data_IF_066934494933
#
_entry.id   IF_066934494933
#
_cell.length_a   1.000
_cell.length_b   1.000
_cell.length_c   1.000
_cell.angle_alpha   90.00
_cell.angle_beta   90.00
_cell.angle_gamma   90.00
#
_symmetry.space_group_name_H-M   'P 1'
#
loop_
_entity.id
_entity.type
_entity.pdbx_description
1 polymer ?
#
# COMPACT_ATOMS: atom_id res chain seq x y z
N UNK A 1 21.11 -26.71 0.55
CA UNK A 1 20.30 -25.45 0.26
C UNK A 1 20.02 -25.19 -1.38
N UNK A 2 18.49 -25.50 -1.63
CA UNK A 2 17.83 -25.45 -2.56
C UNK A 2 18.27 -23.84 -3.24
N UNK A 3 18.18 -23.21 -4.03
CA UNK A 3 18.14 -22.27 -4.87
C UNK A 3 16.51 -22.55 -5.89
N UNK A 4 15.43 -21.86 -5.71
CA UNK A 4 14.29 -22.15 -6.51
C UNK A 4 14.45 -20.66 -6.84
N UNK A 5 13.94 -20.42 -8.67
CA UNK A 5 13.78 -19.54 -9.33
C UNK A 5 12.64 -19.52 -10.15
N UNK A 6 11.57 -18.53 -9.74
CA UNK A 6 10.39 -18.06 -10.83
C UNK A 6 9.80 -16.96 -10.73
N UNK A 7 8.74 -16.22 -11.33
CA UNK A 7 8.07 -15.32 -11.43
C UNK A 7 6.63 -15.23 -10.47
N UNK A 8 6.24 -16.62 -10.11
CA UNK A 8 5.19 -16.78 -9.59
C UNK A 8 5.50 -15.93 -8.02
N UNK A 9 5.21 -15.15 -7.23
CA UNK A 9 5.47 -14.45 -5.75
C UNK A 9 4.72 -15.83 -5.16
N UNK A 10 3.16 -16.40 -5.36
CA UNK A 10 2.71 -17.03 -4.61
C UNK A 10 3.62 -18.55 -4.34
N UNK A 11 3.94 -18.72 -5.19
CA UNK A 11 5.28 -19.74 -5.18
C UNK A 11 6.52 -19.57 -4.09
N UNK A 12 6.89 -17.96 -4.63
CA UNK A 12 8.49 -18.03 -3.80
C UNK A 12 7.74 -17.55 -2.36
N UNK A 13 6.32 -17.16 -1.84
CA UNK A 13 6.10 -17.02 -0.31
C UNK A 13 5.66 -17.83 0.25
N UNK A 14 5.42 -19.12 -0.29
CA UNK A 14 5.22 -20.59 0.29
C UNK A 14 6.07 -21.39 0.18
N UNK A 15 7.56 -21.19 -0.40
CA UNK A 15 8.12 -22.12 -0.53
C UNK A 15 9.75 -21.69 0.21
N UNK A 16 9.72 -20.29 0.00
CA UNK A 16 11.04 -19.99 0.40
C UNK A 16 11.67 -19.43 1.77
N UNK A 17 12.12 -19.94 2.52
CA UNK A 17 13.04 -19.23 3.47
C UNK A 17 13.42 -18.30 3.38
N UNK A 18 14.36 -17.42 2.85
CA UNK A 18 13.92 -16.55 2.11
C UNK A 18 13.82 -16.42 0.39
N UNK A 19 13.78 -15.01 0.11
CA UNK A 19 13.61 -14.50 -1.02
C UNK A 19 14.27 -13.26 -1.65
N UNK A 20 15.08 -13.64 -2.68
CA UNK A 20 15.20 -12.39 -3.56
C UNK A 20 14.36 -11.97 -4.23
N UNK A 21 14.48 -10.58 -4.42
CA UNK A 21 13.45 -9.73 -5.65
C UNK A 21 14.37 -9.23 -6.90
N UNK A 22 14.36 -9.47 -7.86
CA UNK A 22 14.88 -8.70 -8.74
C UNK A 22 14.19 -8.00 -9.88
N UNK A 23 14.45 -6.70 -10.00
CA UNK A 23 14.02 -6.30 -11.14
C UNK A 23 15.31 -5.41 -12.04
N UNK A 24 14.70 -6.00 -13.49
CA UNK A 24 16.16 -5.39 -14.42
C UNK A 24 17.05 -6.02 -14.04
N UNK A 25 17.69 -7.50 -13.74
CA UNK A 25 19.08 -7.50 -13.37
C UNK A 25 19.61 -6.70 -11.80
N UNK A 26 19.03 -6.13 -11.08
CA UNK A 26 19.16 -5.47 -10.18
C UNK A 26 18.24 -6.28 -8.44
N UNK A 27 18.87 -5.84 -7.60
CA UNK A 27 18.39 -6.97 -6.52
C UNK A 27 17.81 -5.83 -5.82
N UNK A 28 16.85 -5.81 -5.99
CA UNK A 28 15.52 -5.12 -4.90
C UNK A 28 15.23 -5.32 -3.64
N UNK A 29 15.37 -6.33 -2.87
CA UNK A 29 15.16 -6.51 -1.65
C UNK A 29 15.52 -8.32 -1.29
N UNK A 30 16.07 -8.43 -0.39
CA UNK A 30 16.61 -10.15 0.16
C UNK A 30 15.98 -9.73 1.60
N UNK A 31 14.58 -10.87 1.92
CA UNK A 31 14.49 -11.07 3.34
C UNK A 31 13.84 -12.20 3.22
N UNK A 32 13.01 -12.56 4.86
CA UNK A 32 12.02 -13.71 5.05
C UNK A 32 10.93 -13.15 3.95
N UNK A 33 9.95 -14.21 3.52
CA UNK A 33 8.22 -13.32 3.20
C UNK A 33 7.65 -12.97 3.94
N UNK A 34 7.54 -12.74 5.25
CA UNK A 34 7.09 -11.84 6.08
C UNK A 34 8.09 -9.94 6.33
N UNK A 35 9.10 -10.27 5.77
CA UNK A 35 9.73 -8.59 5.54
C UNK A 35 9.14 -8.25 4.70
N UNK A 36 9.52 -8.99 3.20
CA UNK A 36 9.37 -8.25 2.25
C UNK A 36 7.27 -8.00 1.75
N UNK A 37 6.57 -8.39 2.60
CA UNK A 37 5.24 -7.97 3.12
C UNK A 37 5.13 -7.00 4.21
N UNK A 38 5.29 -7.12 5.24
CA UNK A 38 5.54 -6.11 6.04
C UNK A 38 6.36 -4.97 6.16
N UNK A 39 7.68 -4.60 5.37
CA UNK A 39 8.61 -3.86 5.30
C UNK A 39 9.27 -3.81 4.26
N UNK A 40 8.41 -3.69 2.73
CA UNK A 40 9.16 -3.73 1.72
C UNK A 40 9.89 -2.47 1.68
N UNK A 41 10.81 -2.24 1.38
CA UNK A 41 11.86 -1.40 1.14
C UNK A 41 12.08 -0.27 -0.17
N UNK A 42 11.12 -0.27 -1.36
CA UNK A 42 10.68 0.05 -2.45
C UNK A 42 9.12 -0.02 -3.10
N UNK A 43 9.19 1.15 -4.00
CA UNK A 43 7.52 0.88 -4.34
C UNK A 43 7.45 -0.15 -5.18
N UNK A 44 8.73 -0.62 -5.56
CA UNK A 44 8.96 -1.88 -6.31
C UNK A 44 8.21 -3.24 -6.16
N UNK A 45 8.88 -3.56 -4.57
CA UNK A 45 8.60 -4.53 -3.50
C UNK A 45 7.13 -4.61 -3.22
N UNK A 46 6.77 -3.35 -2.57
CA UNK A 46 5.73 -3.19 -2.27
C UNK A 46 4.59 -3.88 -3.01
N UNK A 47 4.73 -3.33 -4.41
CA UNK A 47 3.63 -3.14 -5.79
C UNK A 47 3.53 -4.76 -5.95
N UNK A 48 4.90 -5.31 -5.96
CA UNK A 48 4.99 -6.93 -6.60
C UNK A 48 4.36 -7.84 -5.54
N UNK A 49 4.78 -7.65 -4.01
CA UNK A 49 4.57 -8.70 -3.45
C UNK A 49 2.87 -8.33 -2.93
N UNK A 50 2.02 -9.47 -2.75
CA UNK A 50 0.92 -9.64 -2.48
C UNK A 50 -0.08 -9.25 -3.50
N UNK A 51 -1.06 -10.06 -3.55
CA UNK A 51 -2.26 -10.06 -4.37
C UNK A 51 -4.03 -10.38 -4.13
N UNK A 52 -4.58 -8.97 -3.96
CA UNK A 52 -3.86 -8.42 -4.79
C UNK A 52 -2.52 -7.03 -4.66
N UNK A 53 -1.91 -6.52 -5.74
CA UNK A 53 -1.05 -5.47 -5.05
C UNK A 53 -1.26 -4.73 -4.16
N UNK A 54 -0.58 -4.03 -3.39
CA UNK A 54 -0.40 -2.49 -2.89
C UNK A 54 -0.92 -1.41 -3.13
N UNK A 55 -1.91 -0.93 -2.64
CA UNK A 55 -2.56 0.68 -3.18
C UNK A 55 -1.38 1.96 -3.19
N UNK A 56 -0.56 2.14 -4.36
CA UNK A 56 0.52 2.85 -4.33
C UNK A 56 0.36 4.47 -5.43
N UNK A 57 -0.19 5.76 -4.80
CA UNK A 57 -0.37 6.86 -5.19
C UNK A 57 0.31 8.08 -4.63
N UNK A 58 0.46 9.12 -4.87
CA UNK A 58 1.24 10.84 -4.31
C UNK A 58 0.17 10.87 -3.78
N UNK A 59 0.75 11.36 -2.19
CA UNK A 59 -0.10 12.34 -1.58
C UNK A 59 0.41 13.36 -0.83
N UNK A 60 0.04 14.59 -0.57
CA UNK A 60 0.61 15.69 0.14
C UNK A 60 1.06 15.51 1.05
N UNK A 61 2.20 15.73 1.71
CA UNK A 61 2.47 15.98 3.13
C UNK A 61 1.83 17.18 3.58
N UNK A 62 1.26 17.07 5.18
CA UNK A 62 0.38 18.72 5.71
C UNK A 62 0.15 18.26 6.89
N UNK A 63 0.01 19.53 7.76
CA UNK A 63 0.26 19.37 9.03
C UNK A 63 -0.41 18.16 9.63
N UNK A 64 0.21 17.60 10.57
CA UNK A 64 -0.30 16.45 11.07
C UNK A 64 -0.33 14.91 10.39
N UNK A 65 0.46 14.97 9.30
CA UNK A 65 0.26 14.05 8.48
C UNK A 65 0.57 14.14 6.62
N UNK A 66 -0.59 12.81 6.59
CA UNK A 66 -0.95 13.11 4.85
C UNK A 66 -2.22 13.16 4.31
N UNK A 67 -2.44 14.03 3.70
CA UNK A 67 -3.65 13.90 3.24
C UNK A 67 -4.42 13.09 2.48
N UNK A 68 -5.50 12.48 2.50
CA UNK A 68 -5.92 11.36 2.18
C UNK A 68 -7.43 11.83 2.04
N UNK A 69 -7.81 11.94 0.79
CA UNK A 69 -9.24 12.89 0.34
C UNK A 69 -9.42 13.75 1.20
N UNK A 70 -10.28 14.14 2.02
CA UNK A 70 -10.60 15.17 2.79
C UNK A 70 -10.09 14.54 4.46
N UNK A 71 -9.60 13.64 4.46
CA UNK A 71 -8.85 13.33 6.14
C UNK A 71 -7.70 13.08 6.19
N UNK A 72 -6.61 13.29 7.23
CA UNK A 72 -5.68 13.35 7.35
C UNK A 72 -5.10 12.49 7.72
N UNK A 73 -4.33 11.34 7.31
CA UNK A 73 -3.33 10.35 7.66
C UNK A 73 -2.43 10.31 8.82
N UNK A 74 -2.50 10.31 9.75
CA UNK A 74 -1.31 10.41 10.91
C UNK A 74 -0.26 9.50 10.43
N UNK A 75 1.26 9.89 10.17
CA UNK A 75 2.33 9.41 10.43
C UNK A 75 3.45 9.73 11.26
N UNK A 76 4.15 8.83 11.71
CA UNK A 76 4.98 9.31 12.80
C UNK A 76 6.11 10.61 12.44
N UNK A 77 6.18 11.59 12.88
CA UNK A 77 7.07 12.98 12.44
C UNK A 77 8.48 12.54 11.96
N UNK A 78 8.67 11.69 12.60
CA UNK A 78 10.51 10.92 12.33
C UNK A 78 10.28 10.34 11.09
N UNK A 79 9.13 9.57 10.54
CA UNK A 79 9.08 9.13 8.93
C UNK A 79 9.16 10.57 8.00
N UNK A 80 8.81 11.54 8.50
CA UNK A 80 8.54 12.61 7.35
C UNK A 80 9.30 13.31 7.65
N UNK A 81 10.36 13.86 8.73
CA UNK A 81 11.56 14.06 9.29
C UNK A 81 12.94 13.61 8.20
N UNK A 82 12.78 12.88 7.25
CA UNK A 82 13.61 12.62 6.25
C UNK A 82 13.75 12.94 5.17
N UNK A 83 12.55 13.88 5.02
CA UNK A 83 12.39 14.03 3.27
C UNK A 83 11.71 15.58 3.41
N UNK A 84 12.23 16.41 3.15
CA UNK A 84 12.00 18.31 2.22
C UNK A 84 10.89 18.10 1.53
N UNK A 85 10.29 17.12 1.10
CA UNK A 85 9.44 16.44 -0.03
C UNK A 85 8.32 17.49 0.09
N UNK A 86 7.45 18.07 -0.23
CA UNK A 86 6.05 18.40 -0.19
C UNK A 86 5.20 17.18 -0.33
N UNK A 87 5.41 16.15 -0.87
CA UNK A 87 4.30 14.82 -1.20
C UNK A 87 5.43 13.44 -1.19
N UNK A 88 4.59 12.76 -0.63
CA UNK A 88 5.33 11.01 -1.29
C UNK A 88 4.61 10.03 -1.56
N UNK A 89 4.99 8.89 -2.01
CA UNK A 89 4.21 7.88 -2.10
C UNK A 89 3.19 7.04 -0.82
N UNK A 90 2.39 7.29 -1.00
CA UNK A 90 1.66 6.59 0.66
C UNK A 90 1.51 4.35 -0.60
N UNK A 91 1.95 3.84 0.47
CA UNK A 91 1.46 2.57 0.07
C UNK A 91 0.53 1.78 1.27
N UNK A 92 -1.17 1.52 1.18
CA UNK A 92 -1.61 1.21 1.82
C UNK A 92 -2.37 -0.68 1.15
N UNK A 93 -1.90 -1.69 1.56
CA UNK A 93 -2.51 -3.16 1.41
C UNK A 93 -4.04 -2.98 1.56
N UNK A 94 -4.71 -4.05 0.44
CA UNK A 94 -6.20 -4.26 0.08
C UNK A 94 -6.56 -4.52 1.43
N UNK A 95 -6.15 -4.91 2.49
CA UNK A 95 -6.96 -5.76 3.83
C UNK A 95 -6.88 -4.59 4.76
N UNK A 96 -5.44 -3.56 4.30
CA UNK A 96 -5.84 -2.78 5.63
C UNK A 96 -6.29 -1.53 5.52
N UNK A 97 -7.44 -1.34 4.50
CA UNK A 97 -8.06 -0.09 4.38
C UNK A 97 -9.45 -0.77 4.79
N UNK A 98 -10.29 0.82 5.20
CA UNK A 98 -11.26 0.53 5.81
C UNK A 98 -12.56 0.92 4.79
N UNK A 99 -13.16 0.38 4.91
CA UNK A 99 -14.67 0.59 3.84
C UNK A 99 -15.64 1.81 4.15
N UNK A 100 -16.05 2.85 4.35
CA UNK A 100 -17.42 3.38 4.29
C UNK A 100 -18.19 3.45 3.53
N UNK A 101 -19.70 3.67 3.92
CA UNK A 101 -20.72 3.91 3.34
C UNK A 101 -20.76 5.72 3.23
N UNK A 102 -20.08 6.35 4.03
CA UNK A 102 -20.65 7.33 4.91
C UNK A 102 -19.11 8.08 5.57
N UNK A 103 -19.45 9.63 5.90
CA UNK A 103 -17.80 9.86 6.69
C UNK A 103 -16.91 10.70 5.99
N UNK A 104 -15.86 10.79 6.58
CA UNK A 104 -14.81 11.18 5.58
C UNK A 104 -13.82 10.34 5.24
N UNK A 105 -12.77 11.13 4.61
CA UNK A 105 -11.55 9.97 3.70
C UNK A 105 -11.27 10.14 2.27
N UNK A 106 -11.25 8.89 1.78
CA UNK A 106 -10.79 8.76 0.28
C UNK A 106 -12.15 8.80 -0.53
N UNK A 107 -12.18 9.95 -1.36
CA UNK A 107 -13.86 9.36 -1.98
C UNK A 107 -13.51 7.96 -3.33
N UNK A 108 -14.17 6.75 -3.43
CA UNK A 108 -13.88 5.90 -4.37
C UNK A 108 -15.14 5.86 -4.85
N UNK A 109 -15.48 6.08 -6.41
CA UNK A 109 -16.50 5.42 -6.89
C UNK A 109 -15.71 3.81 -7.30
N UNK A 110 -16.82 2.91 -7.17
CA UNK A 110 -16.83 1.51 -7.02
C UNK A 110 -17.41 0.76 -8.59
N UNK A 111 -16.11 0.45 -8.92
CA UNK A 111 -16.28 -0.16 -10.70
C UNK A 111 -17.10 -1.33 -10.27
N UNK A 112 -16.19 -2.35 -9.40
CA UNK A 112 -17.02 -3.80 -9.32
C UNK A 112 -16.40 -4.22 -8.22
N UNK A 113 -17.13 -5.55 -7.69
CA UNK A 113 -16.73 -6.31 -6.71
C UNK A 113 -16.68 -7.66 -6.61
N UNK A 114 -15.11 -8.06 -6.83
CA UNK A 114 -15.26 -9.88 -6.82
C UNK A 114 -15.61 -10.29 -5.33
N UNK A 115 -16.16 -11.31 -5.77
CA UNK A 115 -17.34 -11.96 -4.27
C UNK A 115 -16.10 -13.03 -4.33
N UNK A 116 -15.15 -13.42 -3.42
CA UNK A 116 -14.72 -14.72 -3.13
C UNK A 116 -15.09 -15.93 -2.14
N UNK A 117 -16.59 -15.85 -1.58
CA UNK A 117 -17.28 -16.36 -0.53
C UNK A 117 -17.03 -15.42 0.57
N UNK A 118 -16.65 -16.17 1.66
CA UNK A 118 -16.34 -14.82 3.10
C UNK A 118 -15.62 -13.54 2.57
N UNK A 119 -14.84 -13.36 1.79
CA UNK A 119 -13.84 -12.47 1.53
C UNK A 119 -14.60 -12.07 0.08
N UNK A 120 -13.91 -10.74 -0.55
CA UNK A 120 -13.96 -10.06 -1.54
C UNK A 120 -13.54 -9.13 -1.83
N UNK A 121 -13.05 -8.60 -2.65
CA UNK A 121 -12.55 -7.21 -3.26
C UNK A 121 -13.20 -6.44 -3.91
N UNK A 122 -13.43 -5.02 -3.59
CA UNK A 122 -13.97 -4.05 -4.24
C UNK A 122 -12.57 -3.52 -4.84
N UNK A 123 -13.12 -3.13 -6.48
CA UNK A 123 -11.95 -2.35 -7.35
C UNK A 123 -13.08 -0.93 -7.24
N UNK A 124 -12.25 -0.06 -7.60
CA UNK A 124 -12.90 1.42 -7.81
C UNK A 124 -11.73 2.32 -8.26
N UNK A 125 -12.26 3.59 -8.30
CA UNK A 125 -10.81 4.57 -9.21
C UNK A 125 -11.44 5.61 -8.01
N UNK A 126 -10.26 6.50 -7.61
CA UNK A 126 -10.52 7.72 -6.95
C UNK A 126 -9.53 8.73 -7.93
N UNK A 127 -9.88 10.21 -7.47
CA UNK A 127 -9.48 11.24 -8.38
C UNK A 127 -8.82 11.52 -7.34
N UNK A 128 -7.48 11.52 -7.77
CA UNK A 128 -5.96 12.39 -6.59
C UNK A 128 -5.18 13.05 -7.36
N UNK A 129 -5.36 14.60 -7.53
CA UNK A 129 -4.88 15.71 -7.83
C UNK A 129 -5.11 15.73 -9.19
N UNK A 130 -6.41 15.19 -9.62
CA UNK A 130 -7.14 15.30 -10.97
C UNK A 130 -6.31 14.03 -11.46
N UNK A 131 -5.89 13.22 -11.05
CA UNK A 131 -5.75 11.71 -11.96
C UNK A 131 -6.39 11.04 -11.48
N UNK A 132 -6.70 10.32 -12.20
CA UNK A 132 -7.37 8.86 -11.89
C UNK A 132 -6.52 7.99 -11.62
N UNK A 133 -6.75 7.74 -10.14
CA UNK A 133 -6.29 6.21 -9.78
C UNK A 133 -7.12 5.13 -9.57
N UNK A 134 -6.81 3.63 -9.79
CA UNK A 134 -7.10 2.64 -9.25
C UNK A 134 -7.00 2.11 -7.83
N UNK A 135 -8.22 1.66 -7.19
CA UNK A 135 -8.03 1.48 -5.99
C UNK A 135 -8.23 0.17 -5.61
N UNK A 136 -7.95 -0.64 -4.72
CA UNK A 136 -8.48 -1.95 -4.46
C UNK A 136 -8.68 -2.10 -3.16
N UNK A 137 -9.51 -2.42 -2.21
CA UNK A 137 -10.02 -2.75 -0.56
C UNK A 137 -10.49 -4.33 -0.45
N UNK A 138 -10.31 -4.97 0.12
CA UNK A 138 -11.11 -6.18 1.03
C UNK A 138 -12.05 -5.47 1.81
N UNK A 139 -12.97 -6.45 1.19
CA UNK A 139 -14.59 -6.35 1.83
C UNK A 139 -15.32 -7.75 2.29
N UNK A 140 -16.06 -7.45 3.03
CA UNK A 140 -16.95 -8.69 3.09
C UNK A 140 -17.79 -9.35 2.06
N UNK A 141 -17.36 -10.44 2.09
CA UNK A 141 -18.26 -11.40 0.32
C UNK A 141 -19.67 -11.25 0.66
N UNK A 142 -20.05 -11.40 1.55
CA UNK A 142 -21.29 -11.12 1.80
C UNK A 142 -22.12 -9.70 1.93
N UNK A 143 -21.32 -8.91 2.07
CA UNK A 143 -21.91 -7.66 2.79
C UNK A 143 -20.57 -6.57 2.18
N UNK A 144 -21.28 -5.83 0.96
CA UNK A 144 -20.09 -5.46 0.57
C UNK A 144 -20.87 -3.93 -0.24
N UNK A 145 -20.51 -3.09 -0.40
CA UNK A 145 -21.07 -1.53 -1.67
C UNK A 145 -21.35 -2.40 -3.07
N UNK A 146 -22.40 -1.85 -3.10
CA UNK A 146 -22.62 -2.35 -5.03
C UNK A 146 -21.39 -1.38 -6.37
N UNK A 147 -21.49 -1.99 -7.42
CA UNK A 147 -20.91 -1.54 -8.50
C UNK A 147 -21.64 0.01 -9.02
N UNK A 148 -21.32 0.83 -8.94
CA UNK A 148 -21.75 2.02 -9.42
C UNK A 148 -22.10 3.34 -8.13
N UNK A 149 -22.08 2.72 -6.54
CA UNK A 149 -21.73 3.65 -5.35
C UNK A 149 -20.59 3.98 -5.24
N UNK A 150 -20.67 4.86 -4.40
CA UNK A 150 -19.45 5.80 -4.04
C UNK A 150 -19.22 5.49 -2.17
N UNK A 151 -17.88 5.27 -2.16
CA UNK A 151 -17.21 4.52 -1.17
C UNK A 151 -16.38 5.78 0.02
N UNK A 152 -16.16 5.91 0.91
CA UNK A 152 -14.82 6.32 1.67
C UNK A 152 -13.73 5.64 2.29
N UNK A 153 -12.47 6.00 1.92
CA UNK A 153 -11.63 4.78 2.43
C UNK A 153 -10.94 5.55 3.15
N UNK A 154 -10.64 4.79 4.50
CA UNK A 154 -9.22 5.08 5.46
C UNK A 154 -8.47 3.84 5.75
N UNK A 155 -7.12 4.22 5.63
CA UNK A 155 -6.70 3.51 5.87
C UNK A 155 -6.25 2.91 7.26
N UNK A 156 -6.34 1.28 7.90
CA UNK A 156 -5.79 1.37 8.95
C UNK A 156 -4.96 2.15 10.09
N UNK A 157 -5.39 2.24 11.17
CA UNK A 157 -3.75 3.09 11.69
C UNK A 157 -2.58 1.94 11.96
N UNK A 158 -1.64 2.95 11.67
CA UNK A 158 -0.30 2.10 11.88
C UNK A 158 0.02 1.16 10.58
N UNK A 159 -1.09 0.88 9.77
CA UNK A 159 -0.85 -0.03 8.75
C UNK A 159 -0.08 0.51 7.18
N UNK A 160 0.24 2.46 7.44
CA UNK A 160 0.44 2.72 6.31
C UNK A 160 2.08 2.58 5.91
N UNK A 161 2.50 2.00 4.44
CA UNK A 161 4.03 2.80 4.40
C UNK A 161 3.72 3.78 3.95
N UNK A 162 5.17 4.72 3.87
CA UNK A 162 5.33 5.73 3.16
C UNK A 162 6.91 5.54 2.55
N UNK A 163 6.93 6.21 0.97
CA UNK A 163 7.81 5.81 0.59
C UNK A 163 8.20 7.58 -0.38
N UNK A 164 10.00 8.12 -0.56
CA UNK A 164 9.73 8.99 -1.57
C UNK A 164 9.55 8.83 -2.87
N UNK A 165 9.18 10.00 -3.15
CA UNK A 165 7.88 9.54 -4.51
C UNK A 165 9.51 9.87 -5.32
N UNK A 166 9.98 10.68 -5.23
CA UNK A 166 11.84 10.11 -6.60
C UNK A 166 12.01 9.07 -6.84
N UNK A 167 12.77 8.74 -5.18
CA UNK A 167 13.98 8.02 -5.56
C UNK A 167 12.67 6.32 -5.18
N UNK A 168 11.54 6.08 -4.96
CA UNK A 168 10.36 4.92 -4.41
C UNK A 168 11.29 4.90 -3.34
N UNK A 169 12.27 4.86 -2.34
CA UNK A 169 12.58 4.02 -1.63
C UNK A 169 11.97 4.54 -0.48
N UNK A 170 11.46 3.51 1.08
CA UNK A 170 10.26 3.00 1.98
C UNK A 170 11.19 4.22 2.85
N UNK A 171 11.06 5.80 3.30
CA UNK A 171 10.90 6.49 4.75
C UNK A 171 10.62 5.66 5.96
N UNK A 172 11.54 5.58 6.43
CA UNK A 172 11.98 5.31 7.64
C UNK A 172 12.47 6.07 8.83
N UNK A 173 12.17 5.51 10.05
CA UNK A 173 12.58 6.64 11.15
C UNK A 173 14.37 6.39 11.07
N UNK A 174 14.62 7.58 11.06
CA UNK A 174 16.81 7.91 11.08
C UNK A 174 16.64 6.82 12.08
N UNK A 175 18.20 6.09 11.66
CA UNK A 175 18.74 5.39 13.28
C UNK A 175 19.03 6.52 14.20
N UNK A 176 18.89 5.97 14.92
CA UNK A 176 19.49 6.78 16.50
C UNK A 176 21.14 6.65 16.17
N UNK A 177 21.87 7.73 15.79
CA UNK A 177 22.99 7.70 15.96
C UNK A 177 23.68 7.88 16.92
N UNK A 178 24.18 6.62 17.84
CA UNK A 178 24.07 6.98 19.03
C UNK A 178 26.06 8.00 18.89
N UNK A 179 25.51 8.24 20.02
CA UNK A 179 26.72 9.38 19.96
C UNK A 179 27.79 8.92 21.16
#
# INVERSE_FOLDING_TARGET
TTVYVTHDQTEALTMGDRIAVLKDGLLQQVGTPRDLYEAPQNVFVAGFIGSPAMNLFSVDIVDGGLQFGDAVVAVDAETLGGTDAKSVTIGIRPEDVIVSTSGSGLPVDVDLVEELGADGYLYGHADIKGERVDIVARVDGRSHPNAGEKVFLTPEPNHVHVFDTESGLRLTKKPVTAS
#
